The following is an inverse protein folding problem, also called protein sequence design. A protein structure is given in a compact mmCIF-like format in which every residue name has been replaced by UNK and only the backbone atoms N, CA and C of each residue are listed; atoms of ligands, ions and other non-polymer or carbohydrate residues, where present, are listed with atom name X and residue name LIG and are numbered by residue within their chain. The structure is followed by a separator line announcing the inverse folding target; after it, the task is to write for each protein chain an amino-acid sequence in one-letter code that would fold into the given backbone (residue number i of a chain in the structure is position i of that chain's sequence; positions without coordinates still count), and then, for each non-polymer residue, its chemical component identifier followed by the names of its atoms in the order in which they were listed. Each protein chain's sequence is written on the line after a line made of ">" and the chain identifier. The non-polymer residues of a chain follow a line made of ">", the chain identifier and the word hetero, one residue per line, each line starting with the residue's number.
data_IF_485987676483
#
_entry.id   IF_485987676483
#
_cell.length_a   1.000
_cell.length_b   1.000
_cell.length_c   1.000
_cell.angle_alpha   90.00
_cell.angle_beta   90.00
_cell.angle_gamma   90.00
#
_symmetry.space_group_name_H-M   'P 1'
#
loop_
_entity.id
_entity.type
_entity.pdbx_description
1 polymer ?
#
# COMPACT_ATOMS: atom_id res chain seq x y z
N UNK A 1 -46.33 5.20 -10.46
CA UNK A 1 -44.70 5.01 -9.93
C UNK A 1 -44.53 3.59 -9.63
N UNK A 2 -43.66 3.48 -10.86
CA UNK A 2 -42.92 2.36 -11.36
C UNK A 2 -40.85 2.09 -11.95
N UNK A 3 -41.37 4.03 -12.19
CA UNK A 3 -39.74 4.04 -12.02
C UNK A 3 -38.86 3.90 -11.09
N UNK A 4 -39.38 5.01 -9.39
CA UNK A 4 -38.64 4.92 -8.64
C UNK A 4 -38.30 4.00 -7.96
N UNK A 5 -39.00 2.40 -8.53
CA UNK A 5 -38.60 1.28 -7.72
C UNK A 5 -37.26 1.00 -8.05
N UNK A 6 -37.45 0.97 -9.74
CA UNK A 6 -36.43 0.34 -10.72
C UNK A 6 -35.19 1.17 -10.51
N UNK A 7 -35.48 2.60 -10.51
CA UNK A 7 -34.15 3.01 -10.03
C UNK A 7 -33.35 3.19 -9.35
N UNK A 8 -34.26 2.80 -7.93
CA UNK A 8 -33.74 2.66 -6.54
C UNK A 8 -32.79 1.00 -6.81
N UNK A 9 -33.32 0.31 -7.28
CA UNK A 9 -32.76 -0.92 -7.08
C UNK A 9 -31.88 -1.03 -7.96
N UNK A 10 -31.47 -0.34 -9.59
CA UNK A 10 -30.27 -0.18 -10.28
C UNK A 10 -29.69 0.56 -9.17
N UNK A 11 -29.35 1.74 -8.74
CA UNK A 11 -28.71 2.51 -7.86
C UNK A 11 -27.79 1.28 -7.13
N UNK A 12 -28.67 0.78 -6.14
CA UNK A 12 -28.09 -0.18 -5.37
C UNK A 12 -27.50 -0.96 -5.38
N UNK A 13 -27.68 -1.61 -6.81
CA UNK A 13 -26.39 -2.78 -7.69
C UNK A 13 -25.63 -1.91 -8.08
N UNK A 14 -25.58 -0.80 -8.55
CA UNK A 14 -24.55 0.25 -8.89
C UNK A 14 -23.55 0.13 -7.99
N UNK A 15 -23.76 0.81 -6.84
CA UNK A 15 -23.15 1.16 -5.50
C UNK A 15 -22.26 -0.25 -4.44
N UNK A 16 -22.93 -1.37 -4.96
CA UNK A 16 -22.87 -2.33 -4.39
C UNK A 16 -21.59 -3.21 -5.35
N UNK A 17 -21.96 -3.10 -6.79
CA UNK A 17 -20.69 -3.32 -7.28
C UNK A 17 -19.26 -2.01 -7.35
N UNK A 18 -19.43 -1.07 -6.71
CA UNK A 18 -18.41 -0.15 -7.09
C UNK A 18 -17.71 -0.81 -5.33
N UNK A 19 -18.76 -1.11 -4.21
CA UNK A 19 -17.98 -1.27 -2.84
C UNK A 19 -17.43 -2.55 -3.23
N UNK A 20 -17.84 -3.47 -3.89
CA UNK A 20 -16.85 -4.80 -3.96
C UNK A 20 -15.85 -4.49 -4.73
N UNK A 21 -16.11 -3.54 -6.00
CA UNK A 21 -14.89 -3.43 -6.19
C UNK A 21 -13.19 -2.76 -5.79
N UNK A 22 -13.53 -1.38 -4.40
CA UNK A 22 -12.98 -1.30 -3.70
C UNK A 22 -12.59 -1.91 -2.76
N UNK A 23 -13.29 -3.18 -2.18
CA UNK A 23 -13.22 -4.26 -0.95
C UNK A 23 -11.86 -4.87 -1.50
N UNK A 24 -11.92 -5.35 -3.00
CA UNK A 24 -10.90 -6.32 -3.35
C UNK A 24 -10.03 -5.77 -3.59
N UNK A 25 -9.85 -4.40 -4.28
CA UNK A 25 -8.50 -3.54 -4.02
C UNK A 25 -7.77 -2.82 -2.64
N UNK A 26 -9.16 -3.29 -1.58
CA UNK A 26 -8.07 -2.59 -0.31
C UNK A 26 -7.53 -3.87 0.13
N UNK A 27 -8.49 -5.66 0.03
CA UNK A 27 -7.47 -6.60 0.22
C UNK A 27 -6.30 -6.67 -0.09
N UNK A 28 -6.07 -6.35 -1.95
CA UNK A 28 -5.10 -6.57 -2.47
C UNK A 28 -3.67 -5.67 -1.88
N UNK A 29 -4.23 -4.63 -1.06
CA UNK A 29 -3.27 -4.05 -1.02
C UNK A 29 -2.83 -4.11 0.35
N UNK A 30 -3.78 -4.15 1.29
CA UNK A 30 -3.40 -4.98 2.56
C UNK A 30 -2.83 -5.94 2.67
N UNK A 31 -2.67 -7.35 1.70
CA UNK A 31 -1.95 -8.76 1.26
C UNK A 31 -0.51 -8.02 1.10
N UNK A 32 -0.38 -7.30 -0.01
CA UNK A 32 0.82 -6.46 -0.34
C UNK A 32 1.92 -6.15 0.40
N UNK A 33 0.89 -4.98 1.09
CA UNK A 33 1.43 -4.43 2.53
C UNK A 33 2.06 -5.19 3.54
N UNK A 34 0.91 -6.38 3.87
CA UNK A 34 1.33 -7.65 4.86
C UNK A 34 2.45 -8.37 4.55
N UNK A 35 2.82 -8.40 3.30
CA UNK A 35 3.52 -9.28 2.74
C UNK A 35 5.38 -8.76 2.51
N UNK A 36 5.08 -7.70 2.47
CA UNK A 36 6.04 -6.83 2.47
C UNK A 36 6.81 -6.69 3.97
N UNK A 37 6.20 -6.56 5.36
CA UNK A 37 6.16 -6.05 6.28
C UNK A 37 7.03 -7.47 6.97
N UNK A 38 6.08 -8.85 7.08
CA UNK A 38 6.37 -10.17 7.63
C UNK A 38 7.59 -10.23 6.57
N UNK A 39 8.11 -10.28 5.25
CA UNK A 39 9.04 -10.69 4.63
C UNK A 39 9.72 -9.67 3.63
N UNK A 40 10.69 -8.49 5.16
CA UNK A 40 11.39 -7.19 4.28
C UNK A 40 12.06 -7.73 3.61
N UNK A 41 12.60 -7.25 2.34
CA UNK A 41 13.71 -7.22 1.84
C UNK A 41 14.88 -6.45 2.76
N UNK A 42 15.74 -7.64 2.63
CA UNK A 42 17.16 -7.20 3.62
C UNK A 42 17.60 -5.76 2.98
N UNK A 43 17.90 -5.06 4.05
CA UNK A 43 19.06 -4.03 3.13
C UNK A 43 20.35 -4.24 3.59
N UNK A 44 20.86 -3.66 2.00
CA UNK A 44 22.06 -3.47 1.94
C UNK A 44 23.34 -3.52 3.49
N UNK A 45 24.19 -3.94 3.68
CA UNK A 45 25.07 -3.42 4.70
C UNK A 45 26.47 -2.34 3.53
N UNK A 46 26.61 -1.04 4.65
CA UNK A 46 27.22 0.06 3.81
C UNK A 46 28.29 -0.70 2.95
N UNK A 47 29.29 -1.86 3.46
CA UNK A 47 30.08 -2.40 2.98
C UNK A 47 30.03 -3.02 1.67
N UNK A 48 28.61 -3.95 1.37
CA UNK A 48 28.06 -4.65 0.23
C UNK A 48 27.45 -3.26 -0.92
N UNK A 49 27.18 -1.93 -0.65
CA UNK A 49 26.63 -1.00 -1.31
C UNK A 49 27.96 -0.63 -1.31
N UNK A 50 28.92 0.10 -1.10
CA UNK A 50 30.37 0.50 -1.01
C UNK A 50 31.11 -0.81 -2.83
N UNK A 51 30.61 -1.76 -2.46
CA UNK A 51 31.73 -2.30 -3.45
C UNK A 51 30.49 -3.02 -4.35
N UNK A 52 29.08 -2.56 -4.86
CA UNK A 52 28.31 -2.19 -5.79
C UNK A 52 28.22 -1.38 -6.59
N UNK A 53 28.29 -0.20 -6.23
CA UNK A 53 28.02 1.00 -6.10
C UNK A 53 29.13 2.33 -5.99
N UNK A 54 30.25 1.93 -5.31
CA UNK A 54 31.45 2.71 -4.92
C UNK A 54 32.45 2.41 -6.13
N UNK A 55 32.43 1.75 -6.44
CA UNK A 55 33.71 0.89 -7.30
C UNK A 55 34.28 1.94 -8.27
N UNK A 56 34.64 2.82 -8.10
CA UNK A 56 35.93 4.04 -8.55
C UNK A 56 35.92 4.26 -10.28
N UNK A 57 35.61 5.37 -10.67
CA UNK A 57 36.49 5.73 -11.60
C UNK A 57 36.71 7.22 -12.01
N UNK A 58 36.16 8.39 -10.73
CA UNK A 58 36.46 9.65 -10.89
C UNK A 58 37.53 10.17 -10.08
N UNK A 59 38.13 11.08 -10.70
CA UNK A 59 39.54 11.73 -9.46
C UNK A 59 38.81 12.61 -8.37
N UNK A 60 38.04 12.90 -7.81
CA UNK A 60 37.38 13.66 -7.06
C UNK A 60 36.30 13.59 -6.14
N UNK A 61 36.66 13.14 -5.04
CA UNK A 61 36.53 13.13 -3.54
C UNK A 61 35.14 12.48 -3.32
N UNK A 62 35.81 10.63 -3.48
CA UNK A 62 34.29 9.66 -3.44
C UNK A 62 34.09 9.12 -2.22
N UNK A 63 34.84 9.05 -0.90
CA UNK A 63 34.16 8.49 0.14
C UNK A 63 33.07 9.31 0.69
N UNK A 64 33.07 10.39 1.25
CA UNK A 64 32.06 11.05 1.78
C UNK A 64 30.42 11.54 1.20
N UNK A 65 31.19 10.98 -0.66
CA UNK A 65 29.77 11.26 -1.06
C UNK A 65 29.37 9.99 -1.49
N UNK A 66 30.02 8.45 -1.09
CA UNK A 66 29.43 7.36 -0.88
C UNK A 66 28.51 7.34 0.34
N UNK A 67 29.13 7.46 1.05
CA UNK A 67 28.61 7.08 2.66
C UNK A 67 27.27 8.02 2.49
N UNK A 68 27.16 9.08 2.05
CA UNK A 68 25.75 10.26 1.78
C UNK A 68 25.11 9.91 0.83
N UNK A 69 25.18 9.16 -0.07
CA UNK A 69 24.34 8.24 -1.00
C UNK A 69 23.80 7.12 -0.18
N UNK A 70 24.69 6.49 0.68
CA UNK A 70 24.09 5.08 1.25
C UNK A 70 23.23 5.42 2.35
N UNK A 71 23.60 6.51 3.13
CA UNK A 71 22.81 7.13 4.42
C UNK A 71 21.23 7.47 3.54
N UNK A 72 21.11 8.11 2.28
CA UNK A 72 19.95 8.60 1.35
C UNK A 72 19.64 7.47 1.22
N UNK A 73 19.86 6.00 0.83
CA UNK A 73 19.35 4.85 -0.09
C UNK A 73 18.83 4.01 1.79
N UNK A 74 19.41 3.92 3.01
CA UNK A 74 18.95 3.54 4.31
C UNK A 74 17.80 4.59 4.35
N UNK A 75 17.85 5.69 4.82
CA UNK A 75 16.64 6.85 5.03
C UNK A 75 15.18 6.77 4.45
N UNK A 76 15.66 5.97 2.72
CA UNK A 76 14.34 5.80 1.57
C UNK A 76 14.27 4.09 2.17
N UNK A 77 14.87 3.39 2.38
CA UNK A 77 14.22 1.67 3.10
C UNK A 77 13.36 2.30 4.13
N UNK A 78 14.02 3.09 5.28
CA UNK A 78 13.22 3.27 6.32
C UNK A 78 11.42 4.09 6.21
N UNK A 79 11.91 4.61 5.19
CA UNK A 79 10.99 5.23 4.87
C UNK A 79 9.48 4.90 4.32
N UNK A 80 10.46 3.46 3.18
CA UNK A 80 9.10 2.68 2.84
C UNK A 80 8.38 1.66 3.99
N UNK A 81 9.36 1.46 4.81
CA UNK A 81 8.81 0.23 5.95
C UNK A 81 7.78 1.36 6.66
N UNK A 82 7.99 2.23 6.75
CA UNK A 82 7.14 3.00 7.40
C UNK A 82 5.55 3.61 6.34
N UNK A 83 6.04 3.84 5.68
CA UNK A 83 5.20 4.06 4.10
C UNK A 83 3.86 2.55 4.17
N UNK A 84 4.77 1.43 4.41
CA UNK A 84 4.08 0.12 4.44
C UNK A 84 3.32 -0.12 5.14
N UNK A 85 3.65 -0.05 6.76
CA UNK A 85 2.78 0.01 8.07
C UNK A 85 1.58 1.34 7.59
N UNK A 86 1.73 2.30 7.02
CA UNK A 86 0.57 2.80 7.32
C UNK A 86 -0.33 2.63 6.05
N UNK A 87 0.11 2.11 4.99
CA UNK A 87 -0.60 1.59 3.39
C UNK A 87 -1.40 -0.13 4.83
N UNK A 88 -0.86 -0.70 5.59
CA UNK A 88 -1.70 -1.55 6.12
C UNK A 88 -3.20 -1.08 7.10
N UNK A 89 -2.35 -0.36 7.83
CA UNK A 89 -3.39 0.20 8.68
C UNK A 89 -4.57 1.09 7.56
N UNK A 90 -4.36 1.69 6.39
CA UNK A 90 -5.27 2.26 5.91
C UNK A 90 -6.40 1.12 5.09
N UNK A 91 -5.77 0.24 4.47
CA UNK A 91 -6.37 -0.76 3.90
C UNK A 91 -7.21 -1.64 4.90
N UNK A 92 -6.68 -1.83 6.17
CA UNK A 92 -7.78 -2.52 7.16
C UNK A 92 -8.55 -1.77 7.73
N UNK A 93 -8.59 -0.42 7.63
CA UNK A 93 -9.57 0.98 7.71
C UNK A 93 -10.66 0.63 6.78
N UNK A 94 -10.23 0.66 5.42
CA UNK A 94 -11.38 0.44 4.05
C UNK A 94 -11.88 -0.66 4.06
N UNK A 95 -10.68 -1.73 4.40
CA UNK A 95 -11.68 -2.95 4.64
C UNK A 95 -13.13 -3.18 5.71
N UNK A 96 -12.65 -2.58 6.56
CA UNK A 96 -13.92 -3.13 7.76
C UNK A 96 -15.17 -1.57 7.30
N UNK A 97 -14.79 -0.37 6.27
CA UNK A 97 -15.93 0.35 6.06
C UNK A 97 -16.47 0.00 4.83
N UNK A 98 -15.70 -0.26 4.52
CA UNK A 98 -16.38 -1.16 2.67
C UNK A 98 -17.32 -2.40 3.56
N UNK A 99 -16.64 -3.34 4.07
CA UNK A 99 -17.30 -4.43 4.51
C UNK A 99 -19.04 -4.16 5.36
N UNK A 100 -18.85 -2.91 6.22
CA UNK A 100 -19.86 -2.77 6.91
C UNK A 100 -20.97 -2.02 6.11
N UNK A 101 -20.35 -1.02 5.33
CA UNK A 101 -21.50 -0.68 4.11
C UNK A 101 -21.81 -1.38 3.50
N UNK A 102 -20.85 -2.41 2.76
CA UNK A 102 -21.98 -3.52 2.08
C UNK A 102 -22.94 -4.48 2.89
N UNK A 103 -22.67 -4.84 4.41
CA UNK A 103 -23.50 -5.55 5.17
C UNK A 103 -24.93 -4.53 5.20
N UNK A 104 -24.71 -3.29 5.76
CA UNK A 104 -25.74 -2.06 5.91
C UNK A 104 -26.71 -1.96 4.92
N UNK A 105 -25.96 -2.32 3.83
CA UNK A 105 -26.73 -1.37 2.19
C UNK A 105 -28.18 -3.41 1.93
N UNK A 106 -27.54 -4.27 2.37
CA UNK A 106 -27.78 -5.33 2.09
C UNK A 106 -28.12 -5.83 3.03
N UNK A 107 -28.69 -5.74 3.89
CA UNK A 107 -29.21 -5.99 5.23
C UNK A 107 -30.54 -6.01 5.17
N UNK A 108 -31.81 -6.66 5.00
CA UNK A 108 -32.90 -6.79 4.88
C UNK A 108 -33.54 -6.11 6.23
N UNK A 109 -34.14 -4.64 5.77
CA UNK A 109 -35.10 -4.75 6.94
C UNK A 109 -36.11 -5.46 6.83
N UNK A 110 -36.48 -6.26 8.19
CA UNK A 110 -36.93 -6.81 8.60
C UNK A 110 -38.08 -5.79 9.78
#
# INVERSE_FOLDING_TARGET
>A
MRLFDQEKDLILKLTNLVLLVWLISAITFFHISLVDIIWPTPSMEYSEYEGIYCNIKEPYNEHDNCLKNYEYYRDAEEKKVVNRKKSLIMSAGNIMIVSAGIILLNKKKD
#
